data_IF_571251101482
#
_entry.id   IF_571251101482
#
_cell.length_a   1.000
_cell.length_b   1.000
_cell.length_c   1.000
_cell.angle_alpha   90.00
_cell.angle_beta   90.00
_cell.angle_gamma   90.00
#
_symmetry.space_group_name_H-M   'P 1'
#
loop_
_entity.id
_entity.type
_entity.pdbx_description
1 polymer ?
#
# COMPACT_ATOMS: atom_id res chain seq x y z
N UNK A 1 7.12 -8.26 -0.68
CA UNK A 1 6.08 -7.40 -1.96
C UNK A 1 4.55 -7.85 -1.52
N UNK A 2 4.16 -6.40 -1.12
CA UNK A 2 2.52 -6.49 -0.65
C UNK A 2 1.35 -6.74 -1.59
N UNK A 3 1.83 -6.81 -2.99
CA UNK A 3 1.57 -7.10 -4.34
C UNK A 3 0.13 -5.88 -3.85
N UNK A 4 -0.21 -5.10 -3.17
CA UNK A 4 -1.08 -3.42 -3.07
C UNK A 4 -1.23 -2.93 -4.24
N UNK A 5 0.32 -2.73 -5.52
CA UNK A 5 0.06 -2.05 -6.57
C UNK A 5 -0.21 -2.37 -7.62
N UNK A 6 0.20 -3.82 -7.69
CA UNK A 6 -0.15 -4.95 -9.10
C UNK A 6 -2.15 -5.01 -8.81
N UNK A 7 -2.64 -5.33 -7.78
CA UNK A 7 -4.17 -5.30 -7.11
C UNK A 7 -4.78 -4.08 -7.81
N UNK A 8 -4.48 -2.62 -7.18
CA UNK A 8 -4.71 -1.69 -7.54
C UNK A 8 -4.59 -1.39 -9.31
N UNK A 9 -3.86 -1.93 -9.51
CA UNK A 9 -3.30 -1.88 -11.55
C UNK A 9 -4.06 -2.81 -11.92
N UNK A 10 -5.06 -3.87 -11.25
CA UNK A 10 -5.35 -5.02 -11.79
C UNK A 10 -4.95 -5.70 -12.95
N UNK A 11 -3.52 -6.27 -12.19
CA UNK A 11 -2.43 -7.20 -13.41
C UNK A 11 -3.03 -8.14 -12.69
N UNK A 12 -3.26 -9.13 -14.06
CA UNK A 12 -3.80 -10.84 -13.91
C UNK A 12 -3.09 -12.02 -14.01
N UNK A 13 -1.66 -11.34 -14.62
CA UNK A 13 -0.96 -11.92 -15.53
C UNK A 13 0.75 -11.90 -14.96
N UNK A 14 1.32 -12.40 -14.93
CA UNK A 14 3.15 -12.19 -15.15
C UNK A 14 3.41 -11.75 -16.05
N UNK A 15 4.40 -10.89 -15.90
CA UNK A 15 5.43 -10.95 -17.54
C UNK A 15 4.59 -9.29 -17.97
N UNK A 16 3.36 -8.75 -17.58
CA UNK A 16 2.51 -7.66 -18.78
C UNK A 16 3.70 -6.39 -17.96
N UNK A 17 3.42 -5.35 -18.42
CA UNK A 17 4.26 -4.23 -18.60
C UNK A 17 3.48 -3.10 -18.54
N UNK A 18 4.12 -1.92 -18.04
CA UNK A 18 3.09 -0.92 -18.44
C UNK A 18 3.79 0.40 -18.74
N UNK A 19 3.80 0.90 -19.77
CA UNK A 19 4.19 2.08 -20.21
C UNK A 19 3.97 3.35 -19.33
N UNK A 20 4.29 4.35 -18.60
CA UNK A 20 4.06 5.26 -17.93
C UNK A 20 4.15 6.72 -17.98
N UNK A 21 3.31 7.67 -18.54
CA UNK A 21 3.55 8.79 -19.14
C UNK A 21 3.88 9.46 -17.55
N UNK A 22 4.61 10.16 -16.56
CA UNK A 22 5.17 11.03 -15.87
C UNK A 22 4.80 12.33 -15.54
N UNK A 23 4.45 12.93 -16.84
CA UNK A 23 4.02 14.21 -17.19
C UNK A 23 2.70 14.35 -17.16
N UNK A 24 1.84 13.43 -17.94
CA UNK A 24 -0.27 13.26 -17.97
C UNK A 24 -0.55 12.23 -16.81
N UNK A 25 0.08 11.97 -16.09
CA UNK A 25 0.20 10.60 -14.98
C UNK A 25 -0.84 9.60 -15.89
N UNK A 26 -0.37 9.44 -17.18
CA UNK A 26 -1.18 8.66 -17.58
C UNK A 26 -0.58 7.05 -18.01
N UNK A 27 -1.32 5.88 -18.38
CA UNK A 27 -0.72 4.38 -19.04
C UNK A 27 -0.82 4.56 -20.30
N UNK A 28 0.38 4.91 -21.58
CA UNK A 28 -0.07 4.82 -22.07
C UNK A 28 -0.27 3.67 -23.10
N UNK A 29 0.71 2.24 -22.75
CA UNK A 29 0.64 1.18 -22.85
C UNK A 29 0.78 0.47 -21.60
N UNK A 30 -0.39 -0.70 -22.16
CA UNK A 30 -0.21 -2.17 -21.27
C UNK A 30 -0.45 -3.44 -21.98
N UNK A 31 0.57 -4.18 -21.74
CA UNK A 31 0.66 -5.52 -22.56
C UNK A 31 2.43 -6.04 -21.96
N UNK A 32 2.53 -7.41 -23.22
CA UNK A 32 3.63 -7.64 -23.31
C UNK A 32 4.72 -7.24 -23.46
N UNK A 33 5.75 -7.48 -23.16
CA UNK A 33 7.73 -6.64 -24.02
C UNK A 33 7.42 -7.54 -25.44
N UNK A 34 7.47 -6.54 -26.31
CA UNK A 34 7.47 -7.03 -27.38
C UNK A 34 7.28 -6.12 -28.65
N UNK A 35 7.35 -6.22 -29.76
CA UNK A 35 7.20 -5.03 -31.00
C UNK A 35 6.31 -4.20 -30.83
N UNK A 36 5.10 -4.25 -30.16
CA UNK A 36 4.23 -2.97 -29.86
C UNK A 36 4.53 -2.11 -28.75
N UNK A 37 5.26 -2.75 -27.45
CA UNK A 37 5.94 -1.68 -26.58
C UNK A 37 6.97 -1.23 -26.92
N UNK A 38 7.92 -1.67 -28.05
CA UNK A 38 8.50 -0.72 -28.64
C UNK A 38 8.12 0.51 -29.68
N UNK A 39 7.04 0.08 -30.37
CA UNK A 39 6.48 1.13 -31.05
C UNK A 39 5.97 2.31 -29.82
N UNK A 40 5.37 1.89 -28.77
CA UNK A 40 4.57 2.54 -28.02
C UNK A 40 5.14 3.42 -27.26
N UNK A 41 6.42 2.65 -26.84
CA UNK A 41 7.82 3.50 -26.36
C UNK A 41 8.25 4.78 -27.41
N UNK A 42 8.41 5.12 -28.67
CA UNK A 42 8.98 5.45 -29.63
C UNK A 42 7.84 6.56 -29.60
N UNK A 43 6.44 6.15 -30.09
CA UNK A 43 6.02 7.00 -30.33
C UNK A 43 5.32 7.94 -28.78
N UNK A 44 5.60 8.01 -27.68
CA UNK A 44 5.90 8.38 -26.11
C UNK A 44 6.74 9.68 -26.63
N UNK A 45 8.43 8.77 -26.79
CA UNK A 45 9.28 9.97 -27.15
C UNK A 45 9.12 11.01 -27.94
N UNK A 46 8.62 10.86 -29.46
CA UNK A 46 8.07 11.55 -30.16
C UNK A 46 6.59 12.71 -30.24
N UNK A 47 6.24 12.23 -29.11
CA UNK A 47 4.88 13.07 -28.71
C UNK A 47 3.69 12.56 -29.62
N UNK A 48 4.24 11.67 -29.97
CA UNK A 48 2.84 11.02 -30.40
C UNK A 48 2.16 10.07 -30.00
N UNK A 49 0.63 9.94 -30.45
CA UNK A 49 -0.15 8.64 -29.67
C UNK A 49 -0.12 7.38 -30.38
N UNK A 50 -0.18 6.49 -29.04
CA UNK A 50 0.29 5.40 -28.97
C UNK A 50 -0.97 4.48 -29.85
N UNK A 51 -0.79 4.25 -30.95
CA UNK A 51 -1.82 3.20 -31.51
C UNK A 51 -2.04 2.14 -31.20
N UNK A 52 -2.07 1.13 -30.67
CA UNK A 52 -1.96 0.06 -30.12
C UNK A 52 -1.90 0.23 -28.20
N UNK A 53 -2.37 0.92 -27.58
CA UNK A 53 -2.22 1.06 -26.14
C UNK A 53 -2.72 -0.25 -25.10
N UNK A 54 -2.96 -1.25 -26.01
CA UNK A 54 -3.43 -2.31 -25.00
C UNK A 54 -3.45 -3.50 -26.03
N UNK A 55 -2.59 -4.61 -25.36
CA UNK A 55 -1.96 -5.83 -25.96
C UNK A 55 -2.54 -7.02 -25.40
N UNK A 56 -3.60 -7.86 -25.44
CA UNK A 56 -3.73 -8.89 -24.50
C UNK A 56 -2.08 -9.58 -24.70
N UNK A 57 -2.00 -9.84 -23.66
CA UNK A 57 -1.11 -11.42 -23.05
C UNK A 57 -1.80 -12.33 -22.59
N UNK A 58 -0.47 -13.32 -23.11
CA UNK A 58 -0.77 -15.17 -22.39
C UNK A 58 0.67 -14.71 -21.54
N UNK A 59 -0.01 -15.16 -20.06
CA UNK A 59 1.12 -15.65 -18.72
C UNK A 59 0.35 -16.27 -17.66
N UNK A 60 1.24 -16.98 -16.53
CA UNK A 60 0.57 -17.22 -15.74
C UNK A 60 -0.32 -16.33 -14.60
N UNK A 61 -1.37 -16.86 -13.97
CA UNK A 61 -2.10 -16.03 -13.14
C UNK A 61 -1.07 -15.45 -12.46
N UNK A 62 -1.51 -14.25 -11.48
CA UNK A 62 -0.76 -13.66 -10.90
C UNK A 62 -1.60 -13.93 -9.41
N UNK A 63 -1.11 -15.13 -8.47
CA UNK A 63 -1.91 -15.50 -7.50
C UNK A 63 -1.79 -14.51 -5.81
N UNK A 64 -2.69 -13.78 -5.73
CA UNK A 64 -2.65 -12.37 -5.12
C UNK A 64 -2.64 -13.10 -3.27
N UNK A 65 -2.07 -12.75 -2.72
CA UNK A 65 -2.12 -13.56 -1.25
C UNK A 65 -3.05 -13.02 -0.38
N UNK A 66 -3.79 -12.28 -1.03
CA UNK A 66 -5.48 -11.77 -0.51
C UNK A 66 -6.24 -12.53 -0.50
N UNK A 67 -6.65 -12.63 1.37
CA UNK A 67 -7.72 -13.30 1.43
C UNK A 67 -9.07 -12.43 1.20
N UNK A 68 -10.13 -13.11 0.44
CA UNK A 68 -11.82 -12.46 0.52
C UNK A 68 -12.19 -11.67 2.08
N UNK A 69 -11.50 -12.42 2.91
CA UNK A 69 -12.18 -11.87 4.10
C UNK A 69 -12.16 -10.73 4.54
N UNK A 70 -13.11 -10.04 4.99
CA UNK A 70 -13.43 -9.17 5.64
C UNK A 70 -12.23 -8.67 6.87
N UNK A 71 -11.97 -7.63 6.56
CA UNK A 71 -10.52 -6.97 7.69
C UNK A 71 -11.11 -6.14 8.55
N UNK A 72 -11.33 -6.93 9.72
CA UNK A 72 -11.95 -6.38 11.26
C UNK A 72 -10.99 -5.31 11.57
N UNK A 73 -11.38 -4.52 12.24
CA UNK A 73 -11.26 -3.05 13.04
C UNK A 73 -10.16 -3.36 13.92
N UNK A 74 -11.37 -4.07 14.89
CA UNK A 74 -10.87 -5.00 16.55
C UNK A 74 -10.05 -5.77 16.35
N UNK A 75 -9.73 -6.80 15.33
CA UNK A 75 -9.00 -7.56 15.72
C UNK A 75 -7.88 -7.45 14.87
N UNK A 76 -7.66 -7.58 13.90
CA UNK A 76 -6.71 -7.06 12.80
C UNK A 76 -6.09 -5.75 12.94
N UNK A 77 -6.69 -4.32 12.64
CA UNK A 77 -6.24 -2.83 12.68
C UNK A 77 -5.48 -2.29 13.71
N UNK A 78 -6.50 -2.53 14.76
CA UNK A 78 -5.99 -1.67 16.73
C UNK A 78 -4.47 -2.45 16.39
N UNK A 79 -4.96 -3.93 16.53
CA UNK A 79 -3.21 -4.62 16.87
C UNK A 79 -1.99 -4.11 15.77
N UNK A 80 -2.37 -4.34 14.51
CA UNK A 80 -1.24 -3.42 13.35
C UNK A 80 -1.17 -1.97 13.92
N UNK A 81 -1.85 -1.41 13.73
CA UNK A 81 -1.61 0.21 14.19
C UNK A 81 -0.67 -0.30 15.80
N UNK A 82 -1.18 -0.53 16.60
CA UNK A 82 -0.49 -0.49 17.81
C UNK A 82 1.02 -0.90 18.16
N UNK A 83 1.24 -1.95 17.31
CA UNK A 83 2.71 -2.38 17.28
C UNK A 83 3.42 -1.53 16.15
N UNK A 84 3.13 -1.20 15.31
CA UNK A 84 3.53 -0.25 14.15
C UNK A 84 3.96 1.10 14.02
N UNK A 85 2.98 1.54 14.73
CA UNK A 85 2.24 3.18 14.64
C UNK A 85 2.66 4.08 15.69
N UNK A 86 1.54 3.29 17.10
CA UNK A 86 1.10 4.03 17.79
C UNK A 86 2.34 4.21 18.80
N UNK A 87 3.48 3.41 18.57
CA UNK A 87 4.31 4.08 19.67
C UNK A 87 5.34 5.00 19.33
N UNK A 88 4.80 5.59 18.11
CA UNK A 88 5.62 6.91 17.42
C UNK A 88 3.98 8.33 17.54
N UNK A 89 3.21 7.74 17.19
CA UNK A 89 1.44 8.37 16.64
C UNK A 89 0.82 8.10 17.86
N UNK A 90 1.27 8.75 19.01
CA UNK A 90 0.40 8.72 20.50
C UNK A 90 0.67 10.00 21.22
N UNK A 91 -0.47 10.36 21.98
CA UNK A 91 -0.18 12.14 22.59
C UNK A 91 1.30 11.92 23.57
N UNK A 92 1.99 13.26 23.33
CA UNK A 92 3.50 12.99 23.56
C UNK A 92 4.39 12.61 22.77
N UNK A 93 3.90 11.70 22.16
CA UNK A 93 5.00 11.39 21.14
C UNK A 93 5.42 12.02 20.04
N UNK A 94 6.70 11.16 19.35
CA UNK A 94 7.26 12.03 18.17
C UNK A 94 6.39 12.61 17.13
N UNK A 95 5.51 11.68 17.21
CA UNK A 95 4.95 12.14 15.17
C UNK A 95 3.11 13.29 15.86
N UNK A 96 3.37 13.74 14.74
CA UNK A 96 2.39 15.33 14.92
C UNK A 96 1.45 15.21 15.14
N UNK A 97 0.40 13.72 15.30
CA UNK A 97 -0.87 13.47 15.59
C UNK A 97 -0.99 11.97 16.43
N UNK A 98 -1.84 11.63 17.10
CA UNK A 98 -1.78 10.37 17.66
C UNK A 98 -3.15 9.26 16.93
N UNK A 99 -2.69 8.53 16.98
CA UNK A 99 -3.93 7.42 15.95
C UNK A 99 -4.33 6.17 17.30
N UNK A 100 -5.00 7.17 18.48
CA UNK A 100 -5.80 6.83 19.72
C UNK A 100 -7.09 6.42 19.38
N UNK A 101 -7.58 6.49 18.33
CA UNK A 101 -8.94 6.55 18.47
C UNK A 101 -9.32 5.52 16.76
N UNK A 102 -10.36 4.89 16.45
CA UNK A 102 -11.06 4.40 15.00
C UNK A 102 -11.19 5.76 14.17
N UNK A 103 -12.02 6.74 14.82
CA UNK A 103 -12.33 7.95 14.65
C UNK A 103 -10.94 8.51 13.75
N UNK A 104 -9.84 8.89 14.65
CA UNK A 104 -8.42 9.51 13.75
C UNK A 104 -7.62 9.07 12.74
N UNK A 105 -8.20 7.39 12.83
CA UNK A 105 -7.67 6.75 11.81
C UNK A 105 -8.92 6.29 10.38
N UNK A 106 -9.83 7.01 10.41
CA UNK A 106 -10.65 7.34 9.60
C UNK A 106 -10.32 8.25 9.15
N UNK A 107 -10.19 9.68 9.63
CA UNK A 107 -10.01 10.81 9.18
C UNK A 107 -8.51 10.95 8.06
N UNK A 108 -7.87 10.22 8.97
CA UNK A 108 -6.42 9.97 7.97
C UNK A 108 -5.82 8.86 7.30
N UNK A 109 -7.29 8.03 6.88
CA UNK A 109 -7.08 6.83 5.90
C UNK A 109 -7.07 7.16 4.32
N UNK A 110 -6.54 8.67 3.81
CA UNK A 110 -5.86 8.30 2.48
C UNK A 110 -4.46 8.67 2.89
N UNK A 111 -4.56 9.55 3.84
CA UNK A 111 -3.05 9.94 4.02
C UNK A 111 -2.40 8.45 4.27
N UNK A 112 -2.62 7.66 5.28
CA UNK A 112 -2.16 6.23 5.42
C UNK A 112 -1.78 5.39 4.59
N UNK A 113 -2.85 5.65 3.71
CA UNK A 113 -2.87 4.45 2.25
C UNK A 113 -1.48 4.70 1.37
N UNK A 114 -1.40 6.08 1.59
CA UNK A 114 -0.26 6.95 0.21
C UNK A 114 0.54 6.62 1.10
N UNK A 115 0.97 6.99 2.67
CA UNK A 115 2.59 6.70 2.86
C UNK A 115 2.86 5.74 3.01
N UNK A 116 1.80 4.59 3.10
CA UNK A 116 2.37 2.81 3.42
C UNK A 116 2.24 2.46 1.67
N UNK A 117 1.64 2.95 0.67
CA UNK A 117 1.83 2.48 -0.72
C UNK A 117 3.21 3.14 -1.26
N UNK A 118 4.13 4.43 -0.90
CA UNK A 118 4.97 4.70 -1.31
C UNK A 118 5.93 4.98 -0.24
N UNK A 119 6.10 3.78 0.88
CA UNK A 119 6.85 3.37 1.71
C UNK A 119 7.56 4.55 2.44
N UNK A 120 6.77 5.70 2.48
CA UNK A 120 7.29 6.81 3.56
C UNK A 120 7.10 6.49 5.13
N UNK A 121 6.23 5.55 5.73
CA UNK A 121 5.89 5.14 6.96
C UNK A 121 5.64 3.95 7.10
N UNK A 122 6.26 2.95 8.13
CA UNK A 122 6.81 3.55 9.14
C UNK A 122 8.45 4.34 8.60
N UNK A 123 9.40 4.75 9.15
CA UNK A 123 10.78 5.62 8.85
C UNK A 123 11.58 4.51 8.82
N UNK A 124 12.40 4.77 8.66
CA UNK A 124 13.52 3.88 8.81
C UNK A 124 13.43 2.13 7.88
N UNK A 125 12.59 1.92 7.15
CA UNK A 125 12.33 1.06 6.49
C UNK A 125 13.94 0.66 5.49
N UNK A 126 14.30 -1.06 5.69
CA UNK A 126 15.63 -1.16 4.83
C UNK A 126 15.13 -2.39 3.89
N UNK A 127 15.66 -2.22 2.71
CA UNK A 127 15.68 -3.59 1.81
C UNK A 127 15.43 -5.04 2.47
N UNK A 128 14.54 -5.55 2.43
CA UNK A 128 14.29 -6.86 3.26
C UNK A 128 15.32 -7.88 2.59
N UNK A 129 15.91 -7.82 1.98
CA UNK A 129 16.80 -8.90 0.77
C UNK A 129 18.48 -8.26 1.16
N UNK A 130 18.30 -7.28 1.94
CA UNK A 130 20.05 -6.99 2.06
C UNK A 130 19.82 -7.18 3.55
N UNK A 131 20.55 -8.16 4.40
CA UNK A 131 21.29 -8.40 6.05
C UNK A 131 19.73 -7.84 6.52
N UNK A 132 20.36 -8.26 8.05
CA UNK A 132 19.15 -8.41 9.37
C UNK A 132 19.78 -6.79 9.98
N UNK A 133 18.96 -5.76 10.20
CA UNK A 133 19.03 -4.71 11.06
C UNK A 133 17.85 -4.69 12.14
N UNK A 134 18.89 -4.77 13.70
CA UNK A 134 17.99 -4.63 14.89
C UNK A 134 16.62 -3.67 15.29
N UNK A 135 16.71 -2.19 14.27
CA UNK A 135 15.74 -1.38 14.44
C UNK A 135 15.46 -0.86 12.81
N UNK A 136 15.01 -2.32 12.39
CA UNK A 136 13.92 -2.38 11.07
C UNK A 136 12.31 -2.07 11.49
N UNK A 137 12.11 -0.97 10.57
CA UNK A 137 10.49 -0.75 11.03
C UNK A 137 10.22 -0.99 10.31
N UNK A 138 10.43 -2.45 9.27
CA UNK A 138 9.54 -2.69 8.23
C UNK A 138 8.03 -3.24 8.65
N UNK A 139 7.26 -3.20 8.09
CA UNK A 139 5.70 -3.47 8.52
C UNK A 139 5.76 -4.98 7.26
N UNK A 140 4.78 -5.66 7.87
CA UNK A 140 5.05 -7.48 7.40
C UNK A 140 4.07 -6.92 5.81
N UNK A 141 4.01 -7.57 5.11
CA UNK A 141 3.25 -7.23 4.35
C UNK A 141 2.17 -7.75 3.80
N UNK A 142 1.42 -8.77 4.91
CA UNK A 142 0.15 -8.85 4.95
C UNK A 142 -0.52 -7.87 5.63
N UNK A 143 0.09 -7.81 6.89
CA UNK A 143 -0.30 -6.26 7.35
C UNK A 143 -0.54 -4.95 6.43
N UNK A 144 0.46 -4.48 6.08
CA UNK A 144 0.36 -3.15 4.81
C UNK A 144 -1.18 -3.78 4.22
N UNK A 145 -1.21 -5.31 3.22
CA UNK A 145 -2.10 -5.60 2.30
C UNK A 145 -3.91 -5.67 3.49
N UNK A 146 -3.68 -5.97 4.74
CA UNK A 146 -4.91 -5.74 6.13
C UNK A 146 -5.37 -4.19 5.86
N UNK A 147 -4.27 -3.32 5.96
CA UNK A 147 -4.63 -1.66 5.85
C UNK A 147 -5.31 -1.13 4.97
N UNK A 148 -4.38 -1.40 3.83
CA UNK A 148 -4.53 -0.97 2.60
C UNK A 148 -6.50 -1.34 2.13
N UNK A 149 -6.81 -2.17 2.26
CA UNK A 149 -7.65 -3.03 1.99
C UNK A 149 -8.93 -2.35 3.04
N UNK A 150 -8.88 -2.35 4.05
CA UNK A 150 -9.27 -2.02 5.09
C UNK A 150 -10.04 -0.36 5.07
N UNK A 151 -8.55 0.50 4.65
CA UNK A 151 -9.00 1.77 4.33
C UNK A 151 -10.05 1.89 2.93
N UNK A 152 -9.87 0.57 1.62
CA UNK A 152 -10.67 1.14 0.38
C UNK A 152 -12.11 0.62 0.85
N UNK A 153 -12.30 -0.61 1.97
CA UNK A 153 -13.92 -0.64 2.22
C UNK A 153 -14.00 0.26 3.05
N UNK A 154 -13.64 1.51 3.24
CA UNK A 154 -14.05 2.97 4.07
C UNK A 154 -13.91 2.76 5.23
N UNK A 155 -12.69 2.03 5.80
CA UNK A 155 -12.40 2.01 6.88
C UNK A 155 -13.49 1.33 8.44
N UNK A 156 -14.61 0.71 8.37
CA UNK A 156 -15.04 0.10 8.96
C UNK A 156 -15.16 0.21 10.40
N UNK A 157 -15.69 0.40 11.01
CA UNK A 157 -15.73 0.12 12.28
C UNK A 157 -16.52 -1.32 13.00
N UNK A 158 -15.87 -2.24 13.48
CA UNK A 158 -16.58 -3.69 13.86
C UNK A 158 -16.90 -3.63 15.49
N UNK A 159 -16.23 -2.28 15.90
CA UNK A 159 -15.60 -2.82 17.65
C UNK A 159 -17.07 -2.16 18.09
N UNK A 160 -17.22 -2.74 19.68
CA UNK A 160 -17.87 -1.79 20.59
C UNK A 160 -17.36 -0.89 21.75
N UNK A 161 -16.25 -1.69 21.75
CA UNK A 161 -15.29 -0.44 22.54
C UNK A 161 -13.76 -0.07 21.56
N UNK A 162 -13.54 0.79 21.29
CA UNK A 162 -12.20 1.46 20.15
C UNK A 162 -11.24 0.83 21.57
N UNK A 163 -10.69 -0.27 20.79
CA UNK A 163 -8.87 -1.06 21.63
C UNK A 163 -8.37 0.33 21.74
N UNK A 164 -8.05 0.91 20.49
CA UNK A 164 -6.64 2.28 20.68
C UNK A 164 -7.30 3.28 21.50
N UNK A 165 -8.58 3.39 21.87
CA UNK A 165 -8.65 4.66 23.10
C UNK A 165 -8.36 4.32 24.30
N UNK A 166 -8.42 2.84 24.75
CA UNK A 166 -7.53 2.00 25.92
C UNK A 166 -6.17 2.33 25.68
N UNK A 167 -5.19 2.41 25.35
CA UNK A 167 -4.20 1.99 24.72
C UNK A 167 -3.43 3.57 25.80
N UNK A 168 -2.55 2.69 27.06
CA UNK A 168 -1.69 3.41 27.76
C UNK A 168 -0.12 3.32 27.35
N UNK A 169 0.49 4.56 27.72
CA UNK A 169 1.99 4.25 26.79
C UNK A 169 2.59 5.14 28.45
N UNK A 170 3.82 4.18 29.09
CA UNK A 170 4.95 4.59 30.05
C UNK A 170 5.01 6.24 30.20
N UNK A 171 4.78 7.10 31.15
CA UNK A 171 5.55 8.53 31.05
C UNK A 171 6.86 8.11 30.36
N UNK A 172 6.73 9.11 29.57
CA UNK A 172 8.47 9.18 29.07
C UNK A 172 9.42 10.19 30.28
N UNK A 173 10.22 9.38 31.02
CA UNK A 173 11.43 9.92 31.77
C UNK A 173 11.85 11.20 31.42
#
# INVERSE_FOLDING_TARGET
>A
DSQVIADAMGIDKTGEVFLFNSKRFTVEFRGPVGIEFEQAMRAVLDGQPVSSPFVAMSGDPVNYLFSSEQVSYEKDIASIITENCARCHRDGGIAPFAMDSHTMLQGWSPMIREVLMTKRMPPAQVDPHIGDFVNDMNIADSDVQKLVRWIEAGSPNDSIDDPLAKLTWPESE
#
